data_IF_264483208856
#
_entry.id   IF_264483208856
#
_cell.length_a   1.000
_cell.length_b   1.000
_cell.length_c   1.000
_cell.angle_alpha   90.00
_cell.angle_beta   90.00
_cell.angle_gamma   90.00
#
_symmetry.space_group_name_H-M   'P 1'
#
loop_
_entity.id
_entity.type
_entity.pdbx_description
1 polymer ?
#
# COMPACT_ATOMS: atom_id res chain seq x y z
N UNK A 1 6.02 17.62 -4.60
CA UNK A 1 5.71 16.52 -3.97
C UNK A 1 5.65 17.16 -2.47
N UNK A 2 4.58 15.81 -1.84
CA UNK A 2 3.65 16.71 -0.84
C UNK A 2 2.47 17.80 -1.14
N UNK A 3 2.38 17.63 -2.37
CA UNK A 3 1.44 18.77 -2.62
C UNK A 3 -0.15 18.17 -2.68
N UNK A 4 -1.05 18.68 -2.26
CA UNK A 4 -2.51 18.39 -1.89
C UNK A 4 -3.06 18.74 -3.25
N UNK A 5 -3.80 17.76 -3.40
CA UNK A 5 -4.23 17.79 -4.92
C UNK A 5 -5.87 16.84 -4.69
N UNK A 6 -6.82 17.19 -5.61
CA UNK A 6 -8.34 16.50 -5.92
C UNK A 6 -8.17 16.44 -7.48
N UNK A 7 -8.42 14.88 -8.00
CA UNK A 7 -8.99 14.78 -9.00
C UNK A 7 -10.18 14.61 -9.62
N UNK A 8 -10.15 15.52 -10.91
CA UNK A 8 -11.44 15.93 -11.04
C UNK A 8 -11.66 15.33 -12.87
N UNK A 9 -12.70 14.27 -12.81
CA UNK A 9 -13.50 14.07 -14.34
C UNK A 9 -14.08 14.98 -15.00
N UNK A 10 -13.12 15.56 -15.85
CA UNK A 10 -13.50 16.14 -17.30
C UNK A 10 -14.45 16.30 -17.69
N UNK A 11 -14.73 14.53 -18.41
CA UNK A 11 -16.17 14.22 -19.01
C UNK A 11 -17.24 14.09 -18.05
N UNK A 12 -17.16 13.66 -17.04
CA UNK A 12 -18.32 13.65 -16.25
C UNK A 12 -18.80 15.09 -14.95
N UNK A 13 -17.57 15.33 -14.81
CA UNK A 13 -17.57 16.82 -14.05
C UNK A 13 -17.50 16.74 -12.52
N UNK A 14 -17.06 14.89 -12.00
CA UNK A 14 -17.02 14.70 -10.27
C UNK A 14 -15.69 14.69 -10.30
N UNK A 15 -15.55 14.22 -8.92
CA UNK A 15 -14.36 14.12 -7.99
C UNK A 15 -14.25 12.47 -7.68
N UNK A 16 -12.72 12.31 -7.76
CA UNK A 16 -12.26 11.12 -7.31
C UNK A 16 -12.20 11.24 -5.72
N UNK A 17 -13.12 10.11 -4.77
CA UNK A 17 -13.33 10.29 -3.62
C UNK A 17 -13.16 9.23 -2.81
N UNK A 18 -13.03 8.90 -2.16
CA UNK A 18 -13.12 7.67 -0.77
C UNK A 18 -14.48 6.92 -0.50
N UNK A 19 -14.86 5.98 -0.48
CA UNK A 19 -15.87 6.15 0.29
C UNK A 19 -16.12 4.93 1.37
N UNK A 20 -17.51 4.73 2.03
CA UNK A 20 -17.38 3.84 2.78
C UNK A 20 -17.16 4.30 4.60
N UNK A 21 -16.95 3.43 5.36
CA UNK A 21 -16.83 3.89 6.64
C UNK A 21 -15.36 3.29 6.89
N UNK A 22 -14.92 2.42 6.48
CA UNK A 22 -13.41 2.02 6.75
C UNK A 22 -12.85 3.11 5.23
N UNK A 23 -13.08 3.65 4.22
CA UNK A 23 -12.54 4.26 3.50
C UNK A 23 -11.21 3.62 2.28
N UNK A 24 -11.95 2.24 1.86
CA UNK A 24 -11.23 1.86 0.76
C UNK A 24 -11.56 1.55 -0.13
N UNK A 25 -13.25 1.63 -0.59
CA UNK A 25 -13.06 2.10 -2.06
C UNK A 25 -13.30 3.38 -2.23
N UNK A 26 -12.97 3.45 -3.18
CA UNK A 26 -13.01 4.84 -4.95
C UNK A 26 -14.23 5.00 -5.62
N UNK A 27 -14.50 5.80 -5.42
CA UNK A 27 -15.47 6.67 -6.06
C UNK A 27 -15.90 7.90 -7.11
N UNK A 28 -16.55 8.07 -7.99
CA UNK A 28 -16.57 9.15 -8.57
C UNK A 28 -17.97 9.92 -7.96
N UNK A 29 -17.93 10.74 -7.44
CA UNK A 29 -18.56 11.65 -6.51
C UNK A 29 -18.97 12.85 -7.25
N UNK A 30 -20.12 13.81 -7.23
CA UNK A 30 -20.42 15.03 -8.16
C UNK A 30 -20.69 16.21 -6.75
N UNK A 31 -20.58 15.49 -5.70
CA UNK A 31 -20.86 16.76 -4.48
C UNK A 31 -19.60 16.83 -3.90
N UNK A 32 -18.92 17.46 -3.21
CA UNK A 32 -17.95 17.84 -2.60
C UNK A 32 -18.36 18.29 -1.26
N UNK A 33 -19.61 17.36 -0.74
CA UNK A 33 -20.08 17.47 0.63
C UNK A 33 -18.71 17.53 1.42
N UNK A 34 -18.00 16.07 1.56
CA UNK A 34 -16.97 16.04 2.26
C UNK A 34 -15.54 16.14 1.20
N UNK A 35 -14.90 18.01 1.12
CA UNK A 35 -13.94 18.16 0.48
C UNK A 35 -12.55 17.04 1.04
N UNK A 36 -12.48 16.84 2.20
CA UNK A 36 -11.23 16.16 2.74
C UNK A 36 -11.53 14.37 2.02
N UNK A 37 -12.72 14.11 1.25
CA UNK A 37 -12.59 12.67 0.77
C UNK A 37 -12.01 12.50 -0.44
N UNK A 38 -12.10 13.44 -0.65
CA UNK A 38 -11.03 14.06 -2.42
C UNK A 38 -9.44 14.68 -2.21
N UNK A 39 -9.38 14.48 -1.09
CA UNK A 39 -7.59 15.33 -1.10
C UNK A 39 -6.82 13.60 -1.05
N UNK A 40 -5.86 13.89 -2.03
CA UNK A 40 -4.94 13.25 -2.34
C UNK A 40 -3.37 13.96 -1.75
N UNK A 41 -2.41 13.66 -0.75
CA UNK A 41 -1.22 13.90 -1.05
C UNK A 41 -0.27 13.02 -1.83
N UNK A 42 0.55 13.95 -3.13
CA UNK A 42 1.73 13.40 -4.14
C UNK A 42 2.61 12.99 -3.06
N UNK A 43 2.98 11.80 -3.05
CA UNK A 43 4.22 11.19 -2.47
C UNK A 43 4.78 10.67 -3.47
N UNK A 44 6.25 9.97 -3.03
CA UNK A 44 7.44 9.88 -3.72
C UNK A 44 6.94 8.09 -3.95
N UNK A 45 7.86 7.55 -5.23
CA UNK A 45 8.13 6.13 -5.04
C UNK A 45 8.34 5.65 -3.58
N UNK A 46 8.27 5.26 -3.56
CA UNK A 46 8.96 4.01 -2.06
C UNK A 46 9.00 2.66 -2.57
N UNK A 47 9.88 2.37 -1.50
CA UNK A 47 10.13 1.01 -2.16
C UNK A 47 9.71 -0.02 -0.94
N UNK A 48 9.43 -1.24 -1.18
CA UNK A 48 8.93 -1.93 -0.62
C UNK A 48 9.07 -3.57 -0.70
N UNK A 49 10.57 -3.68 -1.16
CA UNK A 49 11.36 -4.92 -1.51
C UNK A 49 11.51 -5.79 0.02
N UNK A 50 11.74 -4.85 0.88
CA UNK A 50 12.13 -5.88 2.02
C UNK A 50 10.72 -5.99 3.00
N UNK A 51 9.34 -5.27 2.69
CA UNK A 51 8.78 -5.83 3.27
C UNK A 51 7.85 -6.55 2.45
N UNK A 52 8.11 -7.15 1.10
CA UNK A 52 7.24 -7.96 0.29
C UNK A 52 8.15 -9.34 0.83
N UNK A 53 9.49 -9.35 1.09
CA UNK A 53 10.50 -10.94 1.32
C UNK A 53 9.94 -10.75 2.45
N UNK A 54 9.39 -9.67 3.88
CA UNK A 54 8.74 -10.16 5.18
C UNK A 54 7.56 -10.78 5.11
N UNK A 55 6.54 -10.40 4.35
CA UNK A 55 5.57 -10.83 3.99
C UNK A 55 5.41 -12.08 3.74
N UNK A 56 6.13 -12.56 2.32
CA UNK A 56 6.42 -13.93 2.07
C UNK A 56 6.56 -14.65 2.88
N UNK A 57 7.90 -14.67 3.41
CA UNK A 57 8.53 -15.03 4.72
C UNK A 57 7.29 -15.52 5.22
N UNK A 58 6.18 -14.90 6.36
CA UNK A 58 5.31 -14.97 7.19
C UNK A 58 4.39 -15.30 6.38
N UNK A 59 4.12 -15.88 5.37
CA UNK A 59 2.89 -16.33 4.81
C UNK A 59 3.57 -17.76 4.63
N UNK A 60 4.63 -18.38 4.39
CA UNK A 60 5.62 -19.30 4.43
C UNK A 60 5.69 -20.36 5.15
N UNK A 61 5.96 -19.20 6.30
CA UNK A 61 6.09 -20.03 7.71
C UNK A 61 4.56 -20.25 8.14
N UNK A 62 3.75 -19.70 7.79
CA UNK A 62 2.28 -20.05 9.07
C UNK A 62 1.97 -20.76 8.36
N UNK A 63 2.25 -21.43 7.19
CA UNK A 63 1.85 -22.56 6.15
C UNK A 63 2.66 -23.90 6.47
N UNK A 64 4.07 -23.95 7.02
CA UNK A 64 4.87 -25.13 7.49
C UNK A 64 4.09 -25.16 9.12
N UNK A 65 3.73 -24.08 10.05
CA UNK A 65 3.16 -24.43 11.04
C UNK A 65 1.99 -24.90 10.67
N UNK A 66 1.14 -24.16 10.09
CA UNK A 66 -0.36 -25.35 9.90
C UNK A 66 -0.52 -26.73 9.53
N UNK A 67 0.83 -26.76 8.79
CA UNK A 67 0.93 -28.60 8.06
C UNK A 67 1.36 -29.02 9.58
N UNK A 68 1.94 -28.91 9.93
CA UNK A 68 2.29 -29.74 11.45
C UNK A 68 1.36 -29.55 12.12
N UNK A 69 0.71 -28.34 12.54
CA UNK A 69 -0.65 -28.87 13.66
C UNK A 69 -1.92 -29.90 13.30
N UNK A 70 -1.56 -30.73 13.95
CA UNK A 70 -3.00 -31.69 13.66
C UNK A 70 -4.50 -31.39 14.32
N UNK A 71 -4.38 -30.17 15.03
CA UNK A 71 -5.33 -29.28 15.49
C UNK A 71 -5.84 -28.91 14.83
N UNK A 72 -7.37 -28.70 14.62
CA UNK A 72 -7.44 -27.64 13.64
C UNK A 72 -8.24 -26.31 14.20
N UNK A 73 -8.28 -26.56 15.65
CA UNK A 73 -8.49 -25.67 16.93
C UNK A 73 -7.68 -24.53 17.45
N UNK A 74 -6.06 -24.88 17.09
CA UNK A 74 -5.43 -23.93 17.33
C UNK A 74 -4.96 -22.75 16.09
N UNK A 75 -5.42 -21.25 16.35
CA UNK A 75 -4.98 -20.33 15.26
C UNK A 75 -3.71 -20.20 15.29
N UNK A 76 -3.35 -20.64 13.88
CA UNK A 76 -1.92 -20.22 13.69
C UNK A 76 -1.19 -18.78 14.11
N UNK A 77 -0.82 -18.80 15.11
CA UNK A 77 -0.20 -17.47 15.71
C UNK A 77 1.34 -16.88 15.02
N UNK A 78 1.16 -16.14 14.08
CA UNK A 78 2.43 -15.50 13.65
C UNK A 78 3.58 -15.46 14.72
N UNK A 79 4.60 -15.76 14.39
CA UNK A 79 5.62 -15.08 15.67
C UNK A 79 6.14 -13.37 15.32
N UNK A 80 5.06 -12.79 16.46
CA UNK A 80 5.15 -11.27 16.73
C UNK A 80 6.45 -11.26 17.39
N UNK A 81 7.43 -12.04 17.87
CA UNK A 81 8.78 -11.74 18.46
C UNK A 81 9.21 -12.66 17.68
N UNK A 82 10.89 -12.49 18.06
CA UNK A 82 11.74 -13.61 17.49
C UNK A 82 11.79 -14.52 18.38
N UNK A 83 11.29 -14.28 19.71
CA UNK A 83 11.69 -15.97 20.90
C UNK A 83 10.25 -17.03 20.52
N UNK A 84 9.42 -16.20 19.58
CA UNK A 84 8.54 -17.43 19.18
C UNK A 84 8.75 -18.14 18.00
N UNK A 85 9.75 -18.16 17.34
CA UNK A 85 10.39 -19.36 16.35
C UNK A 85 11.18 -20.29 17.17
N UNK A 86 10.56 -21.57 16.99
CA UNK A 86 11.55 -22.85 17.43
C UNK A 86 12.82 -23.53 17.23
N UNK A 87 13.21 -22.67 15.96
CA UNK A 87 14.90 -23.04 15.51
C UNK A 87 15.83 -21.48 15.20
N UNK A 88 16.86 -21.83 15.97
CA UNK A 88 17.45 -20.70 15.63
C UNK A 88 17.95 -20.47 13.97
N UNK A 89 17.94 -21.21 13.30
CA UNK A 89 18.44 -20.25 11.45
C UNK A 89 16.61 -19.25 11.45
N UNK A 90 15.61 -19.70 11.71
CA UNK A 90 14.58 -19.30 11.54
C UNK A 90 14.98 -17.96 11.87
N UNK A 91 15.11 -17.91 13.38
CA UNK A 91 15.20 -16.24 14.16
C UNK A 91 16.13 -15.69 13.63
N UNK A 92 17.29 -15.96 13.22
CA UNK A 92 18.67 -15.46 12.57
C UNK A 92 18.08 -14.78 10.83
N UNK A 93 17.22 -15.51 10.29
CA UNK A 93 16.69 -14.57 9.00
C UNK A 93 15.32 -14.06 9.33
N UNK A 94 14.76 -14.25 10.13
CA UNK A 94 13.61 -13.28 10.42
C UNK A 94 14.10 -11.93 11.22
N UNK A 95 14.79 -12.03 11.93
CA UNK A 95 16.08 -10.31 12.18
C UNK A 95 16.53 -10.22 11.38
N UNK A 96 17.44 -10.78 10.06
CA UNK A 96 17.81 -10.41 9.06
C UNK A 96 16.56 -9.19 8.16
N UNK A 97 15.87 -9.87 7.73
CA UNK A 97 14.69 -9.11 7.08
C UNK A 97 14.05 -8.49 7.55
N UNK A 98 13.83 -8.46 9.04
CA UNK A 98 13.33 -7.14 9.95
C UNK A 98 13.86 -5.77 9.88
N UNK A 99 15.53 -6.37 9.81
CA UNK A 99 16.47 -5.19 9.83
C UNK A 99 16.70 -4.59 8.05
N UNK A 100 16.68 -5.24 7.54
CA UNK A 100 16.53 -4.63 5.83
C UNK A 100 15.23 -4.33 6.02
N UNK A 101 13.99 -4.32 6.99
CA UNK A 101 12.83 -3.76 6.81
C UNK A 101 13.06 -2.18 7.32
N UNK A 102 13.75 -2.31 8.48
CA UNK A 102 13.80 -1.34 9.25
C UNK A 102 14.73 -0.15 8.00
N UNK A 103 15.51 -0.39 7.26
CA UNK A 103 16.36 -0.04 6.49
C UNK A 103 15.81 0.93 5.24
N UNK A 104 15.32 0.11 4.93
CA UNK A 104 14.13 0.33 3.52
C UNK A 104 13.20 1.71 4.35
N UNK A 105 12.79 1.45 5.29
CA UNK A 105 12.09 2.19 5.75
C UNK A 105 12.65 4.01 5.99
N UNK A 106 13.90 3.82 6.71
CA UNK A 106 14.83 4.78 6.97
C UNK A 106 15.11 5.63 5.15
N UNK A 107 15.11 4.67 4.40
CA UNK A 107 15.58 5.21 2.88
C UNK A 107 14.63 5.58 2.15
N UNK A 108 13.36 5.12 2.33
CA UNK A 108 12.16 6.12 2.03
C UNK A 108 12.39 7.26 2.92
N UNK A 109 11.97 6.85 3.84
CA UNK A 109 11.66 8.82 4.67
C UNK A 109 13.11 9.96 4.08
N UNK A 110 13.92 9.57 4.05
CA UNK A 110 15.29 9.99 3.50
C UNK A 110 15.10 10.78 2.38
N UNK A 111 14.94 9.63 1.41
CA UNK A 111 14.22 10.26 -0.43
C UNK A 111 13.25 11.14 -0.07
N UNK A 112 12.18 11.27 0.79
CA UNK A 112 10.84 11.67 0.39
C UNK A 112 11.47 13.16 1.02
N UNK A 113 12.12 13.10 2.18
CA UNK A 113 13.01 14.91 2.68
C UNK A 113 13.32 15.24 1.92
N UNK A 114 14.71 14.68 0.97
CA UNK A 114 15.25 14.94 -0.62
C UNK A 114 14.17 15.57 -1.06
N UNK A 115 13.08 15.26 -1.70
CA UNK A 115 12.26 15.07 -2.80
C UNK A 115 11.53 16.48 -2.49
N UNK A 116 11.21 16.81 -0.96
CA UNK A 116 9.82 17.32 -0.92
C UNK A 116 9.58 19.09 -1.31
N UNK A 117 8.78 19.47 -1.69
CA UNK A 117 8.73 21.04 -2.11
C UNK A 117 9.29 20.75 -4.66
N UNK A 118 10.09 19.74 -4.22
CA UNK A 118 10.28 19.79 -5.87
C UNK A 118 9.20 19.39 -6.64
N UNK A 119 9.20 20.02 -8.02
CA UNK A 119 8.20 19.39 -8.89
C UNK A 119 7.98 18.32 -9.40
N UNK A 120 6.97 17.93 -9.66
CA UNK A 120 6.93 16.55 -10.25
C UNK A 120 6.81 16.96 -11.75
N UNK A 121 7.58 15.56 -12.14
CA UNK A 121 7.94 15.77 -13.86
C UNK A 121 7.37 14.59 -14.66
N UNK A 122 7.30 15.24 -16.11
CA UNK A 122 6.73 13.06 -16.51
C UNK A 122 8.28 12.26 -16.67
N UNK A 123 7.67 11.10 -16.69
CA UNK A 123 8.44 10.18 -16.49
C UNK A 123 9.05 9.70 -14.82
N UNK A 124 8.65 10.60 -13.17
CA UNK A 124 8.16 10.82 -12.55
C UNK A 124 7.18 9.21 -11.68
N UNK A 125 7.78 8.46 -11.28
CA UNK A 125 6.81 7.58 -10.37
C UNK A 125 6.30 8.25 -8.84
N UNK A 126 5.13 8.57 -8.67
CA UNK A 126 4.32 8.65 -7.36
C UNK A 126 3.42 7.79 -7.10
N UNK A 127 3.05 7.69 -6.20
CA UNK A 127 2.09 7.90 -5.29
C UNK A 127 1.14 8.67 -4.63
N UNK A 128 -0.12 8.23 -4.67
CA UNK A 128 -1.46 9.17 -4.12
C UNK A 128 -1.79 8.44 -2.92
N UNK A 129 -1.64 9.36 -1.81
CA UNK A 129 -2.47 9.01 -0.42
C UNK A 129 -3.12 9.92 0.11
N UNK A 130 -4.17 9.14 -0.26
CA UNK A 130 -5.58 9.53 0.59
C UNK A 130 -5.64 10.26 2.01
N UNK A 131 -5.08 11.59 1.90
CA UNK A 131 -5.17 12.49 3.20
C UNK A 131 -6.40 11.63 4.27
N UNK A 132 -7.58 11.52 4.72
CA UNK A 132 -8.68 11.28 5.31
C UNK A 132 -8.20 9.76 5.75
N UNK A 133 -8.04 9.13 4.80
CA UNK A 133 -7.73 7.19 5.08
C UNK A 133 -6.65 7.26 5.59
N UNK A 134 -5.61 8.06 5.21
CA UNK A 134 -4.12 7.68 5.56
C UNK A 134 -3.86 6.29 4.30
N UNK A 135 -4.32 6.18 3.81
CA UNK A 135 -3.87 5.04 2.62
C UNK A 135 -3.96 5.32 1.67
N UNK A 136 -3.04 4.68 0.84
CA UNK A 136 -2.65 4.79 -0.70
C UNK A 136 -3.84 3.93 -1.93
N UNK A 137 -3.79 4.77 -2.55
CA UNK A 137 -4.18 4.36 -4.06
C UNK A 137 -3.96 3.18 -4.38
N UNK A 138 -4.06 2.07 -4.52
CA UNK A 138 -3.51 1.05 -5.38
C UNK A 138 -4.24 0.05 -5.73
N UNK A 139 -3.87 -0.23 -7.19
CA UNK A 139 -4.46 -1.30 -8.23
C UNK A 139 -4.36 -2.58 -7.22
N UNK A 140 -5.72 -3.34 -7.30
CA UNK A 140 -5.29 -4.64 -7.20
C UNK A 140 -4.87 -6.14 -8.23
N UNK A 141 -4.13 -6.65 -7.75
CA UNK A 141 -4.01 -7.50 -9.55
C UNK A 141 -4.76 -9.07 -9.20
N UNK A 142 -5.60 -9.02 -7.95
CA UNK A 142 -6.48 -10.16 -7.69
C UNK A 142 -7.59 -10.27 -8.07
N UNK A 143 -8.27 -8.98 -8.17
CA UNK A 143 -9.98 -8.60 -7.96
C UNK A 143 -10.01 -7.72 -9.54
N UNK A 144 -11.50 -7.97 -9.77
CA UNK A 144 -11.35 -7.33 -11.14
C UNK A 144 -12.42 -5.94 -10.47
N UNK A 145 -12.74 -5.04 -11.13
CA UNK A 145 -13.78 -3.99 -10.69
C UNK A 145 -14.89 -4.71 -11.11
N UNK A 146 -16.10 -4.07 -9.98
CA UNK A 146 -17.47 -4.54 -9.94
C UNK A 146 -18.35 -4.36 -10.71
N UNK A 147 -18.12 -3.42 -11.33
CA UNK A 147 -19.18 -2.49 -12.32
C UNK A 147 -18.51 -3.16 -14.31
N UNK A 148 -17.06 -3.23 -14.16
CA UNK A 148 -16.76 -3.52 -15.60
C UNK A 148 -15.30 -4.81 -15.58
N UNK A 149 -15.55 -6.13 -15.45
CA UNK A 149 -14.75 -6.91 -15.33
C UNK A 149 -13.53 -7.15 -15.79
N UNK A 150 -13.16 -6.67 -17.08
CA UNK A 150 -11.94 -6.19 -17.93
C UNK A 150 -11.26 -5.61 -17.47
N UNK A 151 -11.72 -4.81 -15.86
CA UNK A 151 -10.62 -3.72 -15.60
C UNK A 151 -10.12 -4.03 -13.92
N UNK A 152 -8.89 -3.81 -13.63
CA UNK A 152 -9.09 -4.45 -12.37
C UNK A 152 -9.19 -3.32 -11.10
N UNK A 153 -9.42 -3.60 -10.47
CA UNK A 153 -10.11 -2.75 -9.09
C UNK A 153 -9.06 -1.35 -8.17
N UNK A 154 -9.33 -0.80 -7.81
CA UNK A 154 -8.54 0.31 -7.69
C UNK A 154 -9.51 0.28 -6.20
N UNK A 155 -8.46 0.37 -5.03
CA UNK A 155 -8.68 0.61 -3.53
C UNK A 155 -7.75 1.45 -2.78
N UNK A 156 -8.23 1.96 -1.85
CA UNK A 156 -7.41 2.32 -0.85
C UNK A 156 -6.59 1.60 0.42
N UNK A 157 -4.91 1.53 0.04
CA UNK A 157 -4.53 0.09 1.01
C UNK A 157 -3.68 1.01 1.99
N UNK A 158 -3.52 0.93 3.10
CA UNK A 158 -2.86 1.38 4.41
C UNK A 158 -1.50 1.32 4.09
N UNK A 159 -1.05 -0.20 3.90
CA UNK A 159 0.61 -0.14 3.31
C UNK A 159 1.08 0.08 2.50
N UNK A 160 0.51 0.38 1.18
CA UNK A 160 0.80 0.57 -0.10
C UNK A 160 1.60 -0.65 -0.48
N UNK A 161 1.84 -0.69 -1.89
CA UNK A 161 2.59 -1.81 -2.61
C UNK A 161 3.34 -1.06 -3.95
N UNK A 162 3.91 -1.85 -4.59
CA UNK A 162 4.41 -1.72 -6.02
C UNK A 162 3.10 -1.25 -7.30
N UNK A 163 2.53 -1.89 -6.50
CA UNK A 163 0.89 -1.58 -7.18
C UNK A 163 0.17 -0.37 -6.97
N UNK A 164 0.77 0.66 -6.12
CA UNK A 164 0.45 1.92 -5.85
C UNK A 164 1.23 2.71 -6.77
N UNK A 165 2.17 2.34 -7.79
CA UNK A 165 3.02 3.24 -8.23
C UNK A 165 2.40 3.83 -9.58
N UNK A 166 2.00 5.12 -9.67
CA UNK A 166 1.66 5.45 -10.56
C UNK A 166 2.85 6.58 -11.32
N UNK A 167 2.99 5.86 -12.91
CA UNK A 167 3.74 7.17 -13.55
C UNK A 167 3.06 8.13 -14.27
N UNK A 168 3.51 9.09 -14.75
CA UNK A 168 2.98 10.51 -15.18
C UNK A 168 3.91 9.92 -16.66
N UNK A 169 2.54 10.20 -17.45
CA UNK A 169 3.68 10.13 -19.02
C UNK A 169 3.08 11.42 -19.71
N UNK A 170 3.24 12.04 -20.82
CA UNK A 170 2.68 13.18 -21.62
C UNK A 170 1.59 12.83 -22.27
N UNK A 171 0.85 13.20 -22.54
CA UNK A 171 -0.50 13.31 -23.27
C UNK A 171 -0.11 13.36 -25.06
#
# INVERSE_FOLDING_TARGET
>A
MGDYITFKSVKFDCFLAGEGILLEDLIISDSLENVDESVFCVHLQRQYSASIELDEFMCSYAEKVAEHNTNPLNEVKLPENIADCDDPPTHKYLHALRRCLFNEHVLNESYTKQKLGKPVVFGDIIQLFHVRSQKYLTITNDQLAKEERENMRIELDAKGSPFSWIQLSPR
#
